data_IF_229036659722
#
_entry.id   IF_229036659722
#
_cell.length_a   1.000
_cell.length_b   1.000
_cell.length_c   1.000
_cell.angle_alpha   90.00
_cell.angle_beta   90.00
_cell.angle_gamma   90.00
#
_symmetry.space_group_name_H-M   'P 1'
#
loop_
_entity.id
_entity.type
_entity.pdbx_description
1 polymer ?
#
# COMPACT_ATOMS: atom_id res chain seq x y z
N UNK A 1 -0.30 -17.44 -11.98
CA UNK A 1 -0.81 -16.54 -10.94
C UNK A 1 -1.76 -15.41 -11.08
N UNK A 2 -2.68 -14.84 -10.78
CA UNK A 2 -3.65 -13.79 -10.57
C UNK A 2 -3.35 -12.57 -10.44
N UNK A 3 -3.14 -11.32 -11.33
CA UNK A 3 -2.98 -10.01 -10.82
C UNK A 3 -4.11 -9.15 -10.22
N UNK A 4 -3.69 -8.45 -9.51
CA UNK A 4 -4.60 -8.35 -8.17
C UNK A 4 -5.43 -6.73 -9.13
N UNK A 5 -6.94 -6.67 -8.58
CA UNK A 5 -7.23 -5.39 -8.97
C UNK A 5 -8.11 -4.65 -7.61
N UNK A 6 -8.57 -3.94 -7.71
CA UNK A 6 -9.51 -2.58 -7.12
C UNK A 6 -10.27 -3.41 -5.43
N UNK A 7 -10.87 -4.66 -6.58
CA UNK A 7 -12.11 -5.32 -5.27
C UNK A 7 -11.19 -6.52 -4.92
N UNK A 8 -9.78 -6.82 -5.19
CA UNK A 8 -8.82 -7.41 -4.06
C UNK A 8 -8.01 -6.13 -2.59
N UNK A 9 -8.17 -5.28 -3.35
CA UNK A 9 -7.21 -4.40 -2.58
C UNK A 9 -8.76 -3.99 -1.13
N UNK A 10 -9.94 -4.29 -1.86
CA UNK A 10 -11.04 -3.45 -0.49
C UNK A 10 -11.44 -4.82 0.18
N UNK A 11 -11.23 -6.18 -0.79
CA UNK A 11 -11.32 -7.40 0.26
C UNK A 11 -10.28 -7.35 1.21
N UNK A 12 -9.24 -7.22 0.75
CA UNK A 12 -8.50 -7.40 2.09
C UNK A 12 -8.57 -6.37 2.73
N UNK A 13 -8.24 -5.09 2.47
CA UNK A 13 -7.96 -3.91 3.70
C UNK A 13 -9.26 -3.93 4.58
N UNK A 14 -10.53 -4.55 3.91
CA UNK A 14 -11.78 -4.36 5.39
C UNK A 14 -11.64 -5.94 5.83
N UNK A 15 -10.80 -7.03 5.62
CA UNK A 15 -10.59 -7.88 6.31
C UNK A 15 -10.00 -7.82 7.35
N UNK A 16 -9.35 -6.79 7.46
CA UNK A 16 -8.68 -6.44 8.09
C UNK A 16 -9.48 -5.38 9.99
N UNK A 17 -8.97 -6.18 10.84
CA UNK A 17 -9.75 -5.54 12.28
C UNK A 17 -9.63 -3.70 12.45
N UNK A 18 -10.74 -3.51 12.35
CA UNK A 18 -11.51 -1.95 12.45
C UNK A 18 -10.97 -0.99 11.53
N UNK A 19 -10.59 -1.77 9.81
CA UNK A 19 -10.51 -1.27 8.74
C UNK A 19 -11.80 -0.28 8.24
N UNK A 20 -11.44 0.83 7.72
CA UNK A 20 -12.82 1.57 7.42
C UNK A 20 -12.41 1.93 5.87
N UNK A 21 -13.48 1.89 4.77
CA UNK A 21 -13.29 2.55 3.50
C UNK A 21 -14.08 3.96 3.66
N UNK A 22 -13.28 4.83 3.36
CA UNK A 22 -13.45 6.15 3.23
C UNK A 22 -13.47 6.93 2.12
N UNK A 23 -13.95 7.99 1.44
CA UNK A 23 -12.94 8.85 0.29
C UNK A 23 -11.92 9.32 0.65
N UNK A 24 -11.23 9.85 -0.30
CA UNK A 24 -10.10 10.84 0.03
C UNK A 24 -9.94 11.63 -1.51
N UNK A 25 -10.42 12.71 -1.69
CA UNK A 25 -10.09 13.59 -2.94
C UNK A 25 -11.23 12.60 -3.95
N UNK A 26 -12.42 11.93 -3.39
CA UNK A 26 -12.81 11.49 -4.46
C UNK A 26 -13.07 10.13 -4.90
N UNK A 27 -11.87 9.40 -4.34
CA UNK A 27 -11.20 8.44 -4.67
C UNK A 27 -11.01 7.47 -3.40
N UNK A 28 -10.77 6.06 -3.20
CA UNK A 28 -10.83 5.42 -2.31
C UNK A 28 -9.81 5.08 -1.69
N UNK A 29 -9.90 4.95 -0.27
CA UNK A 29 -8.81 5.06 1.19
C UNK A 29 -9.13 3.95 2.45
N UNK A 30 -8.53 3.16 2.45
CA UNK A 30 -8.52 2.47 3.90
C UNK A 30 -7.74 3.17 5.07
N UNK A 31 -8.38 2.96 5.83
CA UNK A 31 -8.17 3.37 7.22
C UNK A 31 -8.01 2.18 8.31
N UNK A 32 -7.24 2.60 9.36
CA UNK A 32 -7.71 1.53 11.04
C UNK A 32 -6.96 3.00 11.95
N UNK A 33 -8.45 3.07 12.55
CA UNK A 33 -8.65 3.95 13.98
C UNK A 33 -8.01 5.71 13.37
N UNK A 34 -8.34 6.09 11.65
CA UNK A 34 -8.42 7.37 10.97
C UNK A 34 -7.29 7.43 10.69
N UNK A 35 -6.14 6.64 10.75
CA UNK A 35 -4.94 6.52 10.07
C UNK A 35 -4.86 5.46 8.92
N UNK A 36 -4.26 6.34 7.40
CA UNK A 36 -4.27 5.99 6.47
C UNK A 36 -3.23 4.29 6.16
N UNK A 37 -3.39 3.36 5.54
CA UNK A 37 -2.63 2.29 5.47
C UNK A 37 -2.94 2.02 3.90
N UNK A 38 -3.64 2.17 3.08
CA UNK A 38 -3.36 2.06 1.42
C UNK A 38 -4.82 2.94 1.01
N UNK A 39 -4.09 3.30 0.02
CA UNK A 39 -5.27 4.59 -0.93
C UNK A 39 -4.89 4.43 -2.10
N UNK A 40 -5.72 4.75 -3.42
CA UNK A 40 -5.73 5.05 -4.82
C UNK A 40 -5.13 6.36 -4.53
N UNK A 41 -3.92 6.13 -5.44
CA UNK A 41 -2.82 7.69 -5.67
C UNK A 41 -2.79 7.49 -7.03
N UNK A 42 -3.61 8.49 -8.07
CA UNK A 42 -3.13 8.47 -9.28
C UNK A 42 -2.15 9.96 -9.29
N UNK A 43 -1.32 9.36 -10.33
CA UNK A 43 -0.10 10.72 -10.39
C UNK A 43 -0.48 11.53 -11.05
N UNK A 44 0.06 13.00 -10.40
CA UNK A 44 0.01 14.35 -10.56
C UNK A 44 0.86 14.74 -11.82
N UNK A 45 -0.14 15.55 -12.31
CA UNK A 45 0.88 15.94 -13.98
C UNK A 45 2.28 16.85 -13.59
N UNK A 46 3.36 16.74 -11.98
CA UNK A 46 4.60 17.07 -11.94
C UNK A 46 4.91 15.16 -11.59
N UNK A 47 4.43 14.42 -11.25
CA UNK A 47 4.72 13.43 -11.22
C UNK A 47 5.17 12.20 -12.54
N UNK A 48 4.46 12.62 -13.70
CA UNK A 48 4.15 12.40 -14.66
C UNK A 48 5.55 13.04 -15.32
N UNK A 49 5.75 13.83 -15.57
CA UNK A 49 6.89 14.18 -16.25
C UNK A 49 8.15 14.14 -15.34
N UNK A 50 8.20 14.19 -14.08
CA UNK A 50 9.56 13.67 -13.14
C UNK A 50 9.78 12.23 -13.65
N UNK A 51 9.08 11.15 -14.16
CA UNK A 51 9.17 9.80 -14.34
C UNK A 51 9.19 9.58 -15.92
N UNK A 52 9.02 10.79 -16.58
CA UNK A 52 8.56 10.59 -17.86
C UNK A 52 8.44 9.16 -18.72
N UNK A 53 9.07 8.54 -19.48
CA UNK A 53 8.82 7.16 -19.68
C UNK A 53 8.55 6.04 -18.83
N UNK A 54 9.04 5.99 -17.97
CA UNK A 54 9.00 5.06 -16.51
C UNK A 54 7.84 5.34 -16.30
N UNK A 55 6.91 6.69 -16.17
CA UNK A 55 5.66 6.58 -15.75
C UNK A 55 4.80 5.54 -15.53
N UNK A 56 3.75 4.92 -15.07
CA UNK A 56 3.11 3.72 -15.29
C UNK A 56 1.58 4.22 -15.82
N UNK A 57 1.24 3.57 -16.89
CA UNK A 57 0.01 4.05 -16.95
C UNK A 57 -1.89 3.39 -16.56
N UNK A 58 -1.60 2.97 -15.54
CA UNK A 58 -2.35 2.25 -15.05
C UNK A 58 -3.12 2.33 -13.57
N UNK A 59 -3.56 1.47 -12.38
CA UNK A 59 -4.19 1.86 -11.52
C UNK A 59 -2.57 2.39 -10.31
N UNK A 60 -2.89 3.00 -9.61
CA UNK A 60 -1.19 3.22 -8.56
C UNK A 60 -2.17 3.01 -7.24
N UNK A 61 -1.61 2.25 -6.33
CA UNK A 61 -2.14 2.00 -4.93
C UNK A 61 -0.76 2.55 -4.48
N UNK A 62 -1.15 3.35 -3.24
CA UNK A 62 -0.99 3.69 -2.07
C UNK A 62 -0.60 2.93 -0.91
N UNK A 63 1.22 2.86 -0.56
CA UNK A 63 0.50 1.89 1.08
C UNK A 63 1.82 2.66 1.89
N UNK A 64 1.35 2.56 3.32
CA UNK A 64 2.35 2.23 4.07
C UNK A 64 2.98 1.51 4.29
N UNK A 65 4.37 1.94 4.69
CA UNK A 65 5.19 0.74 5.14
C UNK A 65 5.82 1.14 6.44
N UNK A 66 6.32 0.52 7.25
CA UNK A 66 7.27 0.35 9.01
C UNK A 66 8.05 1.23 8.36
N UNK A 67 9.13 1.53 7.73
CA UNK A 67 10.11 2.35 8.05
C UNK A 67 11.06 3.05 6.62
N UNK A 68 12.27 3.61 6.59
CA UNK A 68 12.38 4.04 4.99
C UNK A 68 13.24 2.65 4.88
N UNK A 69 13.71 1.95 5.33
CA UNK A 69 14.39 0.73 5.13
C UNK A 69 13.79 -0.09 4.49
N UNK A 70 12.46 -0.45 4.52
CA UNK A 70 11.39 -1.47 4.69
C UNK A 70 10.93 -0.79 2.78
N UNK A 71 11.10 0.21 2.65
CA UNK A 71 10.66 0.86 1.64
C UNK A 71 11.90 1.04 0.59
N UNK A 72 12.96 0.93 1.08
CA UNK A 72 13.96 1.05 -0.12
C UNK A 72 14.20 -0.80 -0.22
N UNK A 73 13.64 -1.85 0.94
CA UNK A 73 13.73 -2.67 -0.05
C UNK A 73 12.98 -3.83 -0.51
N UNK A 74 11.70 -2.59 -1.10
CA UNK A 74 10.68 -2.86 -1.37
C UNK A 74 11.27 -2.23 -3.35
N UNK A 75 11.56 -1.20 -3.17
CA UNK A 75 11.77 -0.34 -4.47
C UNK A 75 13.24 -1.43 -4.80
N UNK A 76 14.03 -1.79 -4.25
CA UNK A 76 15.23 -2.63 -4.64
C UNK A 76 14.83 -3.92 -5.14
N UNK A 77 14.52 -4.61 -4.51
CA UNK A 77 13.67 -5.86 -4.66
C UNK A 77 12.83 -6.51 -6.23
N UNK A 78 11.57 -5.38 -6.57
CA UNK A 78 10.80 -5.15 -7.05
C UNK A 78 10.56 -3.87 -7.73
N UNK A 79 11.37 -3.33 -8.87
CA UNK A 79 11.19 -1.73 -8.80
C UNK A 79 10.30 -2.42 -10.22
N UNK A 80 9.63 -3.74 -10.66
CA UNK A 80 8.43 -3.82 -11.83
C UNK A 80 7.13 -3.41 -11.56
N UNK A 81 6.95 -3.58 -9.99
CA UNK A 81 6.02 -3.29 -9.18
C UNK A 81 5.77 -2.39 -8.18
N UNK A 82 7.13 -1.74 -7.71
CA UNK A 82 7.09 -0.80 -6.42
C UNK A 82 8.15 0.41 -6.90
N UNK A 83 7.65 1.65 -6.11
CA UNK A 83 8.60 2.59 -7.58
C UNK A 83 7.70 3.65 -6.11
N UNK A 84 8.72 5.06 -6.12
CA UNK A 84 8.34 6.26 -5.61
C UNK A 84 8.32 7.62 -6.66
N UNK A 85 7.83 8.36 -5.67
CA UNK A 85 8.13 9.93 -6.49
C UNK A 85 8.40 10.78 -5.57
N UNK A 86 9.17 11.77 -6.19
CA UNK A 86 9.80 13.19 -5.39
C UNK A 86 9.04 13.28 -4.30
N UNK A 87 7.77 13.55 -4.35
CA UNK A 87 6.61 13.75 -3.33
C UNK A 87 6.76 13.28 -2.53
N UNK A 88 7.08 11.90 -2.42
CA UNK A 88 7.33 10.75 -1.22
C UNK A 88 8.57 10.39 -0.62
N UNK A 89 9.70 11.43 -0.77
CA UNK A 89 11.09 10.94 -0.32
C UNK A 89 11.11 11.61 0.93
N UNK A 90 11.47 10.84 1.45
CA UNK A 90 11.77 10.27 2.95
C UNK A 90 10.55 10.17 4.05
N UNK A 91 9.52 10.05 3.24
CA UNK A 91 8.10 9.70 3.51
C UNK A 91 8.36 7.67 3.41
N UNK A 92 7.63 6.84 4.95
CA UNK A 92 7.42 5.83 4.52
C UNK A 92 6.39 5.02 3.63
N UNK A 93 6.07 5.63 2.47
CA UNK A 93 5.04 5.27 1.77
C UNK A 93 5.99 4.73 0.76
N UNK A 94 5.44 4.01 -0.50
CA UNK A 94 5.51 2.96 -1.58
C UNK A 94 4.46 3.35 -2.50
N UNK A 95 4.33 3.71 -4.21
CA UNK A 95 3.73 3.55 -4.46
C UNK A 95 3.69 2.25 -5.48
N UNK A 96 2.39 1.29 -6.04
CA UNK A 96 2.61 0.14 -6.14
C UNK A 96 1.45 0.11 -7.67
N UNK A 97 2.33 -0.57 -8.51
CA UNK A 97 1.40 -0.64 -9.80
C UNK A 97 0.98 -1.52 -9.85
N UNK A 98 -0.27 -1.44 -9.37
CA UNK A 98 -1.61 -2.10 -9.05
C UNK A 98 -1.74 -3.58 -10.29
N UNK A 99 -1.22 -3.32 -11.20
CA UNK A 99 -1.40 -4.14 -12.42
C UNK A 99 -0.26 -5.01 -12.69
N UNK A 100 0.69 -5.07 -11.74
CA UNK A 100 1.61 -5.46 -11.56
C UNK A 100 2.01 -6.80 -10.63
N UNK A 101 1.33 -6.32 -9.80
CA UNK A 101 1.48 -6.99 -8.09
C UNK A 101 0.87 -8.03 -7.91
N UNK A 102 0.49 -9.18 -7.96
CA UNK A 102 -0.06 -10.93 -7.55
C UNK A 102 -1.18 -10.69 -6.68
N UNK A 103 -1.90 -11.13 -6.33
CA UNK A 103 -3.08 -10.85 -5.36
C UNK A 103 -2.20 -11.75 -3.98
N UNK A 104 -1.58 -12.66 -3.69
CA UNK A 104 -0.37 -13.03 -2.56
C UNK A 104 0.24 -12.05 -2.36
N UNK A 105 0.87 -11.48 -3.35
CA UNK A 105 1.93 -10.28 -2.57
C UNK A 105 0.83 -8.91 -2.01
N UNK A 106 0.05 -8.49 -2.94
CA UNK A 106 -0.67 -7.57 -2.46
C UNK A 106 -1.44 -7.86 -1.03
N UNK A 107 -1.95 -8.82 -0.59
CA UNK A 107 -2.46 -9.14 0.62
C UNK A 107 -1.29 -9.57 1.96
N UNK A 108 -0.10 -9.91 1.60
CA UNK A 108 1.03 -9.47 2.46
C UNK A 108 1.27 -7.85 2.55
N UNK A 109 1.27 -7.04 1.85
CA UNK A 109 1.66 -5.50 1.76
C UNK A 109 0.67 -4.90 2.26
N UNK A 110 -1.15 -4.91 2.36
CA UNK A 110 -1.65 -4.61 3.24
C UNK A 110 -1.65 -4.90 4.24
N UNK A 111 -1.60 -6.08 4.67
CA UNK A 111 -1.31 -6.25 6.37
C UNK A 111 -0.25 -5.78 6.72
N UNK A 112 1.03 -5.69 6.34
CA UNK A 112 2.06 -4.91 6.88
C UNK A 112 2.02 -3.52 7.14
N UNK A 113 0.96 -2.94 6.01
CA UNK A 113 0.60 -1.27 5.94
C UNK A 113 0.12 -1.15 7.27
N UNK A 114 -1.11 -2.21 7.30
CA UNK A 114 -2.25 -2.06 8.35
C UNK A 114 -1.16 -1.67 9.47
N UNK A 115 -0.29 -2.76 10.28
CA UNK A 115 0.69 -3.50 10.86
C UNK A 115 1.53 -1.84 11.33
N UNK A 116 1.65 -1.71 10.20
CA UNK A 116 2.37 -0.11 10.31
C UNK A 116 1.40 1.21 10.86
N UNK A 117 0.19 1.23 10.91
CA UNK A 117 -0.46 2.17 11.41
C UNK A 117 -1.29 2.16 12.18
N UNK A 118 -1.97 0.65 12.74
CA UNK A 118 -2.45 0.31 13.55
C UNK A 118 -2.16 0.54 14.91
N UNK A 119 -2.77 0.47 15.82
CA UNK A 119 -2.34 0.72 17.60
C UNK A 119 -1.81 -0.53 17.89
N UNK A 120 -0.53 0.01 18.71
CA UNK A 120 -0.05 -1.39 19.05
C UNK A 120 -0.75 -2.56 19.47
N UNK A 121 -1.53 -2.49 20.60
CA UNK A 121 -2.72 -3.44 21.16
C UNK A 121 -2.94 -4.14 20.43
N UNK A 122 -3.71 -3.79 19.01
CA UNK A 122 -4.49 -4.17 18.22
C UNK A 122 -3.50 -5.09 17.10
N UNK A 123 -2.79 -4.26 16.86
CA UNK A 123 -1.52 -4.71 15.91
C UNK A 123 -1.07 -6.14 16.69
N UNK A 124 -0.84 -6.52 17.74
CA UNK A 124 -0.63 -7.69 18.97
C UNK A 124 -1.75 -8.31 18.87
N UNK A 125 -2.81 -8.43 18.90
CA UNK A 125 -3.67 -9.04 19.10
C UNK A 125 -4.16 -9.89 17.66
N UNK A 126 -3.66 -8.70 16.43
CA UNK A 126 -3.74 -9.25 15.69
C UNK A 126 -2.62 -10.65 15.02
N UNK A 127 -1.42 -10.09 15.63
CA UNK A 127 -0.73 -11.24 15.63
C UNK A 127 -0.71 -12.32 15.86
N UNK A 128 -1.04 -12.28 17.50
CA UNK A 128 -1.11 -13.18 18.06
C UNK A 128 -2.32 -14.34 17.56
N UNK A 129 -3.50 -13.68 17.09
CA UNK A 129 -4.52 -14.51 16.22
C UNK A 129 -3.86 -15.22 14.98
N UNK A 130 -2.38 -14.46 14.55
CA UNK A 130 -2.10 -15.25 13.09
C UNK A 130 -0.64 -15.41 13.04
N UNK A 131 -0.13 -16.56 14.02
CA UNK A 131 0.88 -16.77 14.64
C UNK A 131 2.42 -16.67 13.40
N UNK A 132 1.94 -17.07 12.03
CA UNK A 132 2.55 -17.23 10.94
C UNK A 132 2.76 -15.91 10.04
N UNK A 133 2.31 -14.36 10.77
CA UNK A 133 3.07 -12.99 10.42
C UNK A 133 3.78 -12.43 11.01
N UNK A 134 4.70 -13.07 12.37
CA UNK A 134 5.50 -12.37 12.99
C UNK A 134 6.56 -12.67 11.95
#
# INVERSE_FOLDING_TARGET
MRVADWDDVRRIALSLPEATEQPMHGLPSWRVRKKLFVWERPLRASELEALGKAAPSGSILGARVEHLVAKEALLGDDPEVYFTTPHFDGYPSVLVRLERIAVGELEELTIEAWLARAPKRLASQYLEGNPGLG
#
